data_IF_484518287504
#
_entry.id   IF_484518287504
#
_cell.length_a   1.000
_cell.length_b   1.000
_cell.length_c   1.000
_cell.angle_alpha   90.00
_cell.angle_beta   90.00
_cell.angle_gamma   90.00
#
_symmetry.space_group_name_H-M   'P 1'
#
loop_
_entity.id
_entity.type
_entity.pdbx_description
1 polymer ?
#
# COMPACT_ATOMS: atom_id res chain seq x y z
N UNK A 1 -8.46 8.65 -8.37
CA UNK A 1 -9.75 7.40 -8.22
C UNK A 1 -9.19 6.94 -9.23
N UNK A 2 -9.49 5.70 -8.86
CA UNK A 2 -9.52 4.26 -9.97
C UNK A 2 -9.68 3.70 -10.68
N UNK A 3 -10.79 4.91 -11.37
CA UNK A 3 -12.12 4.43 -12.55
C UNK A 3 -13.16 3.46 -11.99
N UNK A 4 -13.09 3.54 -10.67
CA UNK A 4 -14.02 2.19 -10.42
C UNK A 4 -13.92 0.98 -10.41
N UNK A 5 -12.88 0.62 -10.44
CA UNK A 5 -12.01 -0.64 -10.28
C UNK A 5 -12.26 -0.77 -8.79
N UNK A 6 -12.38 -2.28 -8.62
CA UNK A 6 -12.80 -2.76 -6.81
C UNK A 6 -11.81 -4.01 -7.06
N UNK A 7 -11.39 -3.77 -5.97
CA UNK A 7 -11.07 -5.79 -5.38
C UNK A 7 -12.01 -6.61 -6.36
N UNK A 8 -11.69 -7.67 -6.95
CA UNK A 8 -12.27 -8.93 -6.96
C UNK A 8 -13.12 -9.74 -5.51
N UNK A 9 -14.38 -10.15 -5.25
CA UNK A 9 -14.67 -10.60 -3.93
C UNK A 9 -14.10 -11.90 -3.61
N UNK A 10 -12.79 -12.00 -2.89
CA UNK A 10 -12.66 -14.02 -2.78
C UNK A 10 -13.55 -14.87 -3.03
N UNK A 11 -13.37 -15.80 -3.25
CA UNK A 11 -14.31 -17.34 -3.56
C UNK A 11 -14.62 -17.46 -1.62
N UNK A 12 -13.16 -17.64 -0.98
CA UNK A 12 -13.60 -17.82 0.28
C UNK A 12 -13.94 -16.88 1.66
N UNK A 13 -14.41 -15.97 0.56
CA UNK A 13 -15.51 -15.12 1.85
C UNK A 13 -16.69 -15.01 1.66
N UNK A 14 -17.90 -15.65 2.52
CA UNK A 14 -19.16 -15.57 2.56
C UNK A 14 -19.85 -14.29 1.83
N UNK A 15 -20.50 -14.59 0.29
CA UNK A 15 -20.39 -13.08 -0.31
C UNK A 15 -21.80 -12.06 0.44
N UNK A 16 -22.20 -12.16 1.98
CA UNK A 16 -23.05 -11.53 2.86
C UNK A 16 -21.79 -10.89 3.96
N UNK A 17 -20.51 -11.37 3.55
CA UNK A 17 -19.67 -10.46 4.64
C UNK A 17 -19.05 -9.53 4.15
N UNK A 18 -18.82 -8.52 4.80
CA UNK A 18 -18.34 -7.27 4.23
C UNK A 18 -16.67 -7.36 4.53
N UNK A 19 -16.31 -7.02 2.86
CA UNK A 19 -14.68 -6.98 2.99
C UNK A 19 -13.96 -5.64 4.05
N UNK A 20 -14.15 -5.95 5.12
CA UNK A 20 -13.52 -5.05 5.70
C UNK A 20 -14.04 -4.83 7.43
N UNK A 21 -14.76 -3.56 7.49
CA UNK A 21 -15.36 -2.66 8.93
C UNK A 21 -17.22 -3.09 7.75
N UNK A 22 -17.90 -3.57 8.64
CA UNK A 22 -19.72 -3.32 8.44
C UNK A 22 -20.16 -1.80 8.13
N UNK A 23 -20.71 -1.85 7.02
CA UNK A 23 -21.39 -0.68 6.42
C UNK A 23 -20.15 0.47 5.72
N UNK A 24 -18.54 0.04 6.02
CA UNK A 24 -17.62 0.90 5.08
C UNK A 24 -16.93 0.09 3.96
N UNK A 25 -15.94 1.55 3.41
CA UNK A 25 -15.98 0.60 1.98
C UNK A 25 -14.55 0.82 2.53
N UNK A 26 -14.21 0.57 3.45
CA UNK A 26 -12.35 0.57 4.25
C UNK A 26 -12.46 -0.55 4.49
N UNK A 27 -10.90 -1.04 4.84
CA UNK A 27 -10.65 -2.25 5.27
C UNK A 27 -8.80 -2.55 4.43
N UNK A 28 -8.72 -3.82 5.29
CA UNK A 28 -7.42 -4.45 4.35
C UNK A 28 -7.38 -5.85 4.60
N UNK A 29 -7.59 -6.46 3.14
CA UNK A 29 -7.56 -7.94 2.79
C UNK A 29 -6.31 -8.24 2.19
N UNK A 30 -6.22 -9.66 3.21
CA UNK A 30 -4.88 -10.32 2.66
C UNK A 30 -5.80 -11.39 2.38
N UNK A 31 -4.42 -11.84 0.73
CA UNK A 31 -5.17 -13.21 0.46
C UNK A 31 -3.74 -14.09 0.25
N UNK A 32 -3.60 -15.07 1.04
CA UNK A 32 -2.58 -16.53 0.62
C UNK A 32 -3.31 -17.56 0.33
N UNK A 33 -2.00 -18.58 0.63
CA UNK A 33 -2.21 -19.77 0.07
C UNK A 33 -3.14 -20.39 0.63
N UNK A 34 -2.55 -19.89 2.01
CA UNK A 34 -3.76 -20.79 3.08
C UNK A 34 -5.21 -20.64 3.60
N UNK A 35 -5.51 -18.80 2.92
CA UNK A 35 -7.01 -18.98 3.34
C UNK A 35 -6.88 -17.46 3.32
N UNK A 36 -7.56 -16.52 3.55
CA UNK A 36 -7.53 -15.18 3.47
C UNK A 36 -7.98 -14.35 4.50
N UNK A 37 -7.44 -13.07 5.21
CA UNK A 37 -7.86 -12.27 6.07
C UNK A 37 -8.72 -11.27 5.91
N UNK A 38 -10.01 -11.04 6.29
CA UNK A 38 -10.14 -9.71 5.99
C UNK A 38 -10.24 -9.01 7.78
N UNK A 39 -10.23 -7.50 7.92
CA UNK A 39 -10.31 -6.67 8.77
C UNK A 39 -10.51 -5.48 8.88
N UNK A 40 -10.71 -4.44 9.60
CA UNK A 40 -10.99 -2.94 9.49
C UNK A 40 -9.82 -2.69 9.61
N UNK A 41 -10.07 -1.26 9.27
CA UNK A 41 -9.19 -0.19 8.61
C UNK A 41 -7.42 -0.16 9.58
N UNK A 42 -7.45 -0.09 11.03
CA UNK A 42 -6.74 -0.35 11.87
C UNK A 42 -6.16 -1.67 12.35
N UNK A 43 -6.61 -2.97 11.77
CA UNK A 43 -6.51 -4.12 11.91
C UNK A 43 -7.17 -4.84 12.87
N UNK A 44 -8.63 -4.02 12.86
CA UNK A 44 -9.44 -4.54 14.16
C UNK A 44 -9.90 -5.70 13.76
N UNK A 45 -10.56 -6.31 14.81
CA UNK A 45 -11.36 -7.49 14.66
C UNK A 45 -11.12 -8.52 13.23
N UNK A 46 -10.20 -8.85 13.03
CA UNK A 46 -9.72 -10.04 11.86
C UNK A 46 -10.59 -10.82 11.84
N UNK A 47 -10.93 -11.55 10.48
CA UNK A 47 -11.60 -12.86 10.38
C UNK A 47 -10.33 -13.80 9.46
N UNK A 48 -10.66 -14.44 9.60
CA UNK A 48 -9.57 -15.70 8.52
C UNK A 48 -10.68 -16.61 8.54
N UNK A 49 -10.46 -17.02 7.06
CA UNK A 49 -11.15 -17.51 6.06
C UNK A 49 -10.55 -18.91 5.63
N UNK A 50 -11.00 -19.66 5.56
CA UNK A 50 -10.32 -21.21 4.81
C UNK A 50 -11.51 -21.84 4.16
N UNK A 51 -10.89 -22.28 3.02
CA UNK A 51 -12.10 -23.08 2.41
C UNK A 51 -12.29 -24.45 3.02
N UNK A 52 -13.89 -24.70 3.05
CA UNK A 52 -14.49 -25.40 3.75
C UNK A 52 -14.00 -25.61 5.24
N UNK A 53 -13.28 -24.59 6.00
CA UNK A 53 -13.66 -24.59 7.50
C UNK A 53 -14.34 -23.70 8.08
N UNK A 54 -14.82 -23.32 9.27
CA UNK A 54 -15.72 -22.64 9.98
C UNK A 54 -14.99 -21.15 10.03
N UNK A 55 -15.08 -19.74 9.87
CA UNK A 55 -14.62 -18.44 10.11
C UNK A 55 -14.50 -18.63 11.16
N UNK A 56 -12.97 -17.88 11.61
CA UNK A 56 -12.00 -17.67 12.93
C UNK A 56 -12.39 -15.86 12.77
N UNK A 57 -13.07 -15.94 13.95
CA UNK A 57 -13.23 -14.24 14.89
C UNK A 57 -12.72 -13.97 15.67
N UNK A 58 -11.74 -12.66 15.71
CA UNK A 58 -11.02 -12.27 16.87
C UNK A 58 -11.65 -10.69 17.07
N UNK A 59 -12.14 -10.66 18.08
CA UNK A 59 -12.47 -9.93 18.78
C UNK A 59 -11.46 -8.76 19.42
N UNK A 60 -11.47 -7.48 18.95
CA UNK A 60 -10.06 -6.64 20.30
C UNK A 60 -11.12 -5.67 20.74
N UNK A 61 -10.32 -5.88 21.74
CA UNK A 61 -11.10 -4.78 22.93
C UNK A 61 -10.70 -3.36 22.52
N UNK A 62 -10.10 -3.41 21.98
CA UNK A 62 -9.41 -1.83 21.49
C UNK A 62 -10.07 -1.13 19.96
N UNK A 63 -10.15 0.12 20.55
CA UNK A 63 -10.48 0.89 19.65
C UNK A 63 -9.60 1.96 18.64
N UNK A 64 -10.07 2.05 17.61
CA UNK A 64 -8.83 3.02 16.58
C UNK A 64 -8.20 4.04 17.51
N UNK A 65 -8.81 4.93 18.34
CA UNK A 65 -8.54 5.76 19.11
C UNK A 65 -7.35 5.54 20.54
N UNK A 66 -7.66 4.41 20.84
CA UNK A 66 -6.80 3.79 21.58
C UNK A 66 -5.52 2.84 21.09
N UNK A 67 -5.86 2.16 20.07
CA UNK A 67 -4.29 2.19 19.29
C UNK A 67 -3.59 3.08 18.83
N UNK A 68 -4.40 4.13 18.56
CA UNK A 68 -3.41 5.49 17.76
C UNK A 68 -2.63 6.15 18.93
N UNK A 69 -3.53 6.33 20.24
CA UNK A 69 -2.59 6.79 21.75
C UNK A 69 -1.57 5.98 22.10
N UNK A 70 -1.80 4.57 21.93
CA UNK A 70 -0.68 3.80 22.58
C UNK A 70 0.44 3.83 21.49
N UNK A 71 0.33 3.94 20.06
CA UNK A 71 1.22 3.79 19.30
C UNK A 71 2.30 5.01 19.07
N UNK A 72 1.55 6.15 19.43
CA UNK A 72 2.42 7.86 19.66
C UNK A 72 2.74 7.68 20.81
N UNK A 73 2.45 7.48 21.45
CA UNK A 73 2.76 7.09 22.82
C UNK A 73 4.27 6.19 23.42
N UNK A 74 4.54 5.04 22.26
CA UNK A 74 5.54 4.19 22.42
C UNK A 74 6.48 4.98 21.75
N UNK A 75 6.05 5.75 20.57
CA UNK A 75 7.09 6.54 20.02
C UNK A 75 7.90 7.51 20.76
N UNK A 76 7.07 8.08 21.65
CA UNK A 76 7.56 9.64 22.49
C UNK A 76 8.75 8.28 23.65
N UNK A 77 8.12 7.79 24.08
CA UNK A 77 8.91 6.95 25.14
C UNK A 77 9.98 6.37 24.39
N UNK A 78 10.36 5.88 23.56
CA UNK A 78 11.49 5.15 22.76
C UNK A 78 12.27 6.46 22.54
N UNK A 79 11.87 7.99 22.33
CA UNK A 79 12.94 8.69 22.01
C UNK A 79 13.15 9.86 23.58
N UNK A 80 12.34 9.48 24.37
CA UNK A 80 12.73 9.88 25.76
C UNK A 80 13.85 9.22 26.32
N UNK A 81 13.96 7.91 26.52
CA UNK A 81 14.37 6.70 26.55
C UNK A 81 15.99 6.44 25.65
N UNK A 82 16.17 6.89 24.74
CA UNK A 82 17.34 7.34 23.95
C UNK A 82 17.19 5.57 22.84
N UNK A 83 18.10 5.89 21.76
CA UNK A 83 18.11 4.54 20.91
C UNK A 83 18.41 3.26 21.58
N UNK A 84 18.62 2.40 21.54
CA UNK A 84 18.52 0.88 22.06
C UNK A 84 18.08 0.46 23.40
N UNK A 85 17.52 1.59 24.15
CA UNK A 85 16.88 1.46 25.42
C UNK A 85 15.57 0.53 25.23
N UNK A 86 15.44 -0.44 26.57
CA UNK A 86 14.17 -1.46 26.68
C UNK A 86 12.80 -0.69 26.17
N UNK A 87 12.73 0.86 26.44
CA UNK A 87 11.37 1.29 25.78
C UNK A 87 11.71 1.49 24.22
N UNK A 88 12.70 1.80 24.21
CA UNK A 88 13.36 1.89 22.31
C UNK A 88 12.49 0.37 21.53
N UNK A 89 12.66 -0.50 21.91
CA UNK A 89 12.54 -1.83 21.64
C UNK A 89 11.47 -2.33 21.48
N UNK A 90 10.76 -1.33 22.03
CA UNK A 90 9.17 -1.88 22.53
C UNK A 90 8.38 -1.20 21.12
N UNK A 91 9.07 -0.10 19.94
CA UNK A 91 8.09 0.88 18.92
C UNK A 91 8.03 -0.41 18.44
N UNK A 92 6.55 -0.51 18.13
CA UNK A 92 5.85 -1.19 16.86
C UNK A 92 6.19 -1.17 15.51
N UNK A 93 6.73 0.11 15.41
CA UNK A 93 7.01 0.70 13.64
C UNK A 93 8.06 1.14 13.80
N UNK A 94 9.26 0.49 13.90
CA UNK A 94 10.68 1.23 14.09
C UNK A 94 11.06 0.72 12.66
N UNK A 95 12.19 1.70 12.34
CA UNK A 95 12.67 1.90 10.77
C UNK A 95 12.98 0.81 10.10
N UNK A 96 13.64 -0.13 10.48
CA UNK A 96 13.92 -1.62 10.31
C UNK A 96 12.55 -2.30 9.91
N UNK A 97 11.10 -1.52 10.15
CA UNK A 97 9.59 -2.36 9.90
C UNK A 97 9.37 -1.16 8.85
N UNK A 98 9.38 0.23 9.53
CA UNK A 98 8.81 1.21 8.59
C UNK A 98 9.28 1.75 6.81
N UNK A 99 10.69 1.42 7.00
CA UNK A 99 11.44 1.35 5.76
C UNK A 99 10.81 0.97 4.73
N UNK A 100 11.14 -0.23 4.59
CA UNK A 100 10.24 -1.68 3.47
C UNK A 100 9.25 -1.59 3.29
N UNK A 101 8.35 -1.26 4.72
CA UNK A 101 6.88 -1.14 4.28
C UNK A 101 6.55 0.28 3.40
N UNK A 102 7.07 1.22 4.14
CA UNK A 102 7.21 2.57 2.79
C UNK A 102 7.62 2.51 1.73
N UNK A 103 8.32 1.88 1.37
CA UNK A 103 9.17 1.92 0.10
C UNK A 103 7.63 0.39 -0.81
N UNK A 104 7.27 -0.35 0.16
CA UNK A 104 6.09 -1.14 -0.21
C UNK A 104 4.97 -0.37 -0.86
N UNK A 105 4.35 0.33 0.09
CA UNK A 105 3.49 1.29 0.14
C UNK A 105 4.15 2.57 -1.40
N UNK A 106 4.92 2.96 -1.69
CA UNK A 106 5.41 3.74 -2.79
C UNK A 106 5.02 3.13 -3.92
N UNK A 107 5.04 2.05 -3.77
CA UNK A 107 5.67 1.41 -5.07
C UNK A 107 4.32 1.75 -5.81
N UNK A 108 3.26 1.83 -5.18
CA UNK A 108 1.59 1.99 -5.63
C UNK A 108 1.76 3.56 -6.49
N UNK A 109 2.85 4.69 -6.07
CA UNK A 109 2.78 5.43 -7.04
C UNK A 109 3.96 5.48 -7.89
N UNK A 110 4.51 4.54 -8.06
CA UNK A 110 5.37 4.45 -9.18
C UNK A 110 4.65 3.83 -10.01
N UNK A 111 3.60 2.50 -10.34
CA UNK A 111 2.69 2.26 -10.89
C UNK A 111 2.34 3.03 -11.61
N UNK A 112 1.24 4.26 -10.77
CA UNK A 112 0.33 4.97 -11.41
C UNK A 112 0.85 5.85 -12.36
N UNK A 113 1.50 6.53 -11.51
CA UNK A 113 2.41 7.45 -12.61
C UNK A 113 3.24 6.66 -14.14
N UNK A 114 3.77 5.66 -13.97
CA UNK A 114 4.20 4.97 -14.84
C UNK A 114 3.32 4.49 -16.01
N UNK A 115 1.74 4.15 -15.36
CA UNK A 115 0.93 3.85 -15.99
C UNK A 115 0.48 4.72 -17.23
N UNK A 116 0.86 5.52 -17.17
CA UNK A 116 0.55 7.64 -17.67
C UNK A 116 1.52 7.71 -18.54
N UNK A 117 2.40 7.25 -18.79
CA UNK A 117 3.68 6.97 -19.92
C UNK A 117 3.37 6.56 -21.24
N UNK A 118 3.57 7.97 -22.12
CA UNK A 118 3.09 7.70 -23.47
C UNK A 118 4.50 7.65 -24.34
N UNK A 119 4.70 6.83 -25.09
CA UNK A 119 5.32 7.10 -26.28
C UNK A 119 4.75 8.39 -27.45
N UNK A 120 5.38 9.16 -27.82
CA UNK A 120 5.05 10.26 -28.14
C UNK A 120 4.72 11.51 -27.51
N UNK A 121 4.45 12.72 -28.93
CA UNK A 121 4.20 14.42 -28.11
C UNK A 121 2.98 13.95 -27.23
N UNK A 122 3.32 14.59 -25.89
CA UNK A 122 2.18 15.17 -25.10
C UNK A 122 1.23 16.24 -25.15
N UNK A 123 -0.01 15.32 -26.25
CA UNK A 123 -1.22 16.03 -26.66
C UNK A 123 -1.89 16.69 -25.21
N UNK A 124 -2.47 18.02 -25.15
CA UNK A 124 -2.98 18.37 -24.58
C UNK A 124 -4.42 18.74 -24.81
N UNK A 125 -4.95 17.97 -25.47
CA UNK A 125 -6.19 18.09 -25.70
C UNK A 125 -7.00 17.12 -24.46
N UNK A 126 -8.36 17.43 -24.02
CA UNK A 126 -9.38 16.88 -23.29
C UNK A 126 -8.96 15.36 -23.45
N UNK A 127 -9.55 14.96 -24.34
CA UNK A 127 -9.84 13.49 -25.20
C UNK A 127 -8.02 13.04 -25.06
N UNK A 128 -7.46 13.29 -24.63
CA UNK A 128 -6.29 12.65 -24.71
C UNK A 128 -5.50 11.33 -24.25
N UNK A 129 -7.05 10.62 -23.44
CA UNK A 129 -7.32 9.03 -22.95
C UNK A 129 -7.57 8.14 -24.24
N UNK A 130 -8.47 9.07 -25.42
CA UNK A 130 -9.42 7.97 -26.04
C UNK A 130 -9.08 7.87 -27.35
N UNK A 131 -7.89 8.14 -27.46
CA UNK A 131 -7.43 7.59 -29.29
C UNK A 131 -6.21 7.24 -29.45
N UNK A 132 -5.54 6.59 -30.67
CA UNK A 132 -4.57 5.91 -30.78
C UNK A 132 -4.02 7.04 -31.44
N UNK A 133 -4.29 8.15 -31.94
CA UNK A 133 -3.92 8.80 -32.90
C UNK A 133 -2.56 9.66 -32.36
N UNK A 134 -3.04 9.99 -30.99
CA UNK A 134 -2.19 10.70 -30.10
C UNK A 134 -0.33 9.56 -29.52
N UNK A 135 -0.47 8.82 -29.29
CA UNK A 135 0.44 7.95 -28.74
C UNK A 135 -0.10 6.53 -28.27
N UNK A 136 1.00 5.66 -27.98
CA UNK A 136 0.72 4.56 -26.95
C UNK A 136 1.16 4.61 -26.04
N UNK A 137 0.19 3.87 -25.15
CA UNK A 137 0.72 4.14 -23.16
C UNK A 137 1.78 3.06 -23.41
N UNK A 138 2.97 3.25 -23.24
CA UNK A 138 4.00 2.70 -22.91
C UNK A 138 3.82 1.87 -21.39
N UNK A 139 3.61 2.53 -20.50
CA UNK A 139 3.73 2.14 -19.14
C UNK A 139 2.59 1.44 -18.61
N UNK A 140 1.68 0.72 -19.36
CA UNK A 140 0.50 0.13 -19.16
C UNK A 140 1.11 -1.40 -18.99
N UNK A 141 2.02 -1.91 -18.31
CA UNK A 141 2.67 -3.32 -18.46
C UNK A 141 3.13 -3.40 -16.62
N UNK A 142 3.25 -4.86 -16.61
CA UNK A 142 3.93 -5.27 -15.32
C UNK A 142 5.45 -4.26 -15.01
N UNK A 143 5.32 -4.07 -13.52
CA UNK A 143 6.88 -3.38 -13.31
C UNK A 143 7.57 -4.50 -12.60
N UNK A 144 8.53 -4.69 -12.77
CA UNK A 144 9.58 -5.39 -12.11
C UNK A 144 10.55 -4.63 -10.84
N UNK A 145 10.02 -4.85 -9.37
CA UNK A 145 11.19 -3.58 -9.08
C UNK A 145 12.32 -4.54 -8.14
N UNK A 146 13.39 -3.89 -8.48
CA UNK A 146 14.70 -4.15 -7.22
C UNK A 146 14.86 -3.26 -6.45
N UNK A 147 14.30 -3.86 -4.84
CA UNK A 147 14.73 -2.81 -3.87
C UNK A 147 15.99 -2.87 -3.75
N UNK A 148 16.89 -3.57 -3.78
CA UNK A 148 18.62 -3.57 -3.26
C UNK A 148 18.90 -2.40 -4.64
N UNK A 149 18.35 -2.32 -5.42
CA UNK A 149 19.43 -1.06 -6.64
C UNK A 149 18.15 -0.07 -6.27
N UNK A 150 16.74 -0.06 -5.68
CA UNK A 150 15.79 1.06 -5.96
C UNK A 150 15.60 1.27 -7.60
N UNK A 151 15.02 0.34 -8.18
CA UNK A 151 15.20 0.96 -9.60
C UNK A 151 14.21 -0.23 -10.30
N UNK A 152 13.20 -0.01 -11.07
CA UNK A 152 12.47 -0.78 -12.17
C UNK A 152 13.78 -1.35 -13.16
N UNK A 153 13.33 -2.67 -13.45
CA UNK A 153 14.19 -3.72 -13.82
C UNK A 153 13.96 -3.60 -15.50
N UNK A 154 12.62 -3.61 -15.63
CA UNK A 154 12.02 -4.01 -17.05
C UNK A 154 11.54 -2.48 -17.66
N UNK A 155 11.51 -1.43 -17.39
CA UNK A 155 11.16 -0.44 -17.87
C UNK A 155 11.94 0.99 -17.30
N UNK A 156 13.04 1.47 -18.34
CA UNK A 156 13.77 2.24 -17.76
C UNK A 156 13.00 3.68 -17.24
N UNK A 157 12.23 3.68 -18.27
CA UNK A 157 11.60 5.50 -18.43
C UNK A 157 10.44 5.59 -16.84
N UNK A 158 9.82 4.23 -16.38
CA UNK A 158 9.56 4.67 -15.15
C UNK A 158 9.94 4.75 -13.76
N UNK A 159 12.06 5.07 -14.17
CA UNK A 159 12.83 5.04 -13.25
C UNK A 159 12.85 6.95 -13.07
N UNK A 160 12.65 7.18 -13.53
CA UNK A 160 12.35 8.94 -13.75
C UNK A 160 11.61 9.37 -12.38
N UNK A 161 11.07 8.32 -11.53
CA UNK A 161 9.36 8.78 -10.89
C UNK A 161 9.99 7.99 -9.24
N UNK A 162 11.32 7.27 -9.25
CA UNK A 162 11.82 6.72 -8.30
C UNK A 162 12.92 7.95 -7.12
N UNK A 163 13.27 8.72 -7.73
CA UNK A 163 13.74 9.86 -7.18
C UNK A 163 12.94 11.11 -7.35
N UNK A 164 13.12 12.22 -6.34
CA UNK A 164 12.80 13.30 -6.68
C UNK A 164 13.85 14.27 -7.13
N UNK A 165 12.95 15.07 -8.29
CA UNK A 165 14.54 16.03 -8.41
C UNK A 165 14.21 17.47 -7.33
N UNK A 166 15.41 17.84 -7.19
CA UNK A 166 15.71 18.42 -5.76
C UNK A 166 15.93 20.00 -6.29
N UNK A 167 15.28 20.80 -5.57
CA UNK A 167 15.28 22.19 -5.88
C UNK A 167 17.04 22.47 -5.47
N UNK A 168 17.56 22.94 -6.61
CA UNK A 168 19.12 23.79 -6.24
C UNK A 168 19.48 23.99 -4.61
N UNK A 169 20.73 23.50 -4.66
CA UNK A 169 21.22 23.79 -3.20
C UNK A 169 20.64 22.54 -2.22
N UNK A 170 20.00 21.57 -2.87
CA UNK A 170 19.36 20.64 -1.50
C UNK A 170 19.68 19.19 -2.04
N UNK A 171 21.16 18.98 -2.67
CA UNK A 171 21.71 18.10 -3.43
C UNK A 171 22.52 17.16 -2.43
N UNK A 172 21.86 16.85 -1.20
CA UNK A 172 22.35 15.77 -0.34
C UNK A 172 21.38 14.40 -0.04
#
# INVERSE_FOLDING_TARGET
>A
MDGGLKPSHPEEIPAEDFLGEPNSTNGILMIGDKGVISCGVYGLNPKLYRKGEETLEYKTDETWYSLDQIHHAEWINGIKAGYGSDEYKKITAPFEYAGPFTETVLMGNLAIRSYMLMDGKPDHSPNRYATSEYGKFTGRKKLFWDGDNMKITNFDQANQFVGRTRRSGWDF
#
